data_IF_463898477127
#
_entry.id   IF_463898477127
#
_cell.length_a   1.000
_cell.length_b   1.000
_cell.length_c   1.000
_cell.angle_alpha   90.00
_cell.angle_beta   90.00
_cell.angle_gamma   90.00
#
_symmetry.space_group_name_H-M   'P 1'
#
loop_
_entity.id
_entity.type
_entity.pdbx_description
1 polymer ?
#
# COMPACT_ATOMS: atom_id res chain seq x y z
N UNK A 1 -0.84 21.36 -9.34
CA UNK A 1 -0.61 20.92 -7.72
C UNK A 1 -0.50 19.54 -7.66
N UNK A 2 0.66 19.56 -7.56
CA UNK A 2 1.60 18.52 -7.51
C UNK A 2 2.24 18.69 -5.45
N UNK A 3 1.96 18.18 -5.02
CA UNK A 3 2.18 18.15 -3.43
C UNK A 3 2.63 16.87 -3.15
N UNK A 4 3.89 16.41 -2.97
CA UNK A 4 4.75 15.57 -2.68
C UNK A 4 4.40 14.51 -1.85
N UNK A 5 3.84 13.28 -2.11
CA UNK A 5 4.22 11.97 -1.38
C UNK A 5 5.85 11.63 -1.61
N UNK A 6 5.86 12.21 -0.07
CA UNK A 6 7.52 12.16 0.62
C UNK A 6 7.82 10.87 -0.07
N UNK A 7 6.84 9.83 0.23
CA UNK A 7 7.22 8.29 0.56
C UNK A 7 7.48 7.78 -1.64
N UNK A 8 7.33 8.76 -2.68
CA UNK A 8 7.92 8.34 -3.91
C UNK A 8 9.51 9.22 -3.99
N UNK A 9 9.66 9.67 -3.02
CA UNK A 9 11.14 10.83 -3.55
C UNK A 9 12.43 9.69 -3.37
N UNK A 10 13.32 9.81 -4.24
CA UNK A 10 14.45 8.95 -3.99
C UNK A 10 15.65 9.68 -3.09
N UNK A 11 15.41 11.04 -2.51
CA UNK A 11 16.40 11.30 -1.59
C UNK A 11 15.86 10.53 0.01
N UNK A 12 14.85 10.02 -0.25
CA UNK A 12 14.42 9.44 1.22
C UNK A 12 14.31 7.84 0.92
N UNK A 13 14.18 7.14 -0.30
CA UNK A 13 13.64 5.93 -0.49
C UNK A 13 14.53 5.80 -1.85
N UNK A 14 15.08 4.23 -1.65
CA UNK A 14 15.70 3.79 -2.89
C UNK A 14 14.99 3.49 -3.77
N UNK A 15 14.53 3.45 -5.04
CA UNK A 15 13.95 2.99 -6.22
C UNK A 15 12.42 3.04 -6.19
N UNK A 16 12.04 3.96 -5.37
CA UNK A 16 10.70 4.75 -4.84
C UNK A 16 9.45 4.63 -5.42
N UNK A 17 9.24 4.66 -6.81
CA UNK A 17 8.51 3.99 -7.29
C UNK A 17 7.91 2.81 -7.57
N UNK A 18 9.00 1.88 -6.74
CA UNK A 18 8.34 0.37 -7.10
C UNK A 18 8.35 -0.34 -5.48
N UNK A 19 7.29 -1.40 -5.98
CA UNK A 19 6.91 -1.74 -4.79
C UNK A 19 7.82 -3.37 -4.11
N UNK A 20 8.20 -2.56 -3.25
CA UNK A 20 9.56 -3.82 -2.95
C UNK A 20 9.21 -3.65 -1.05
N UNK A 21 8.57 -4.69 -0.84
CA UNK A 21 8.19 -5.07 0.45
C UNK A 21 9.50 -5.03 2.09
N UNK A 22 9.86 -5.75 1.05
CA UNK A 22 11.56 -6.28 1.65
C UNK A 22 12.09 -4.69 2.28
N UNK A 23 11.78 -3.88 2.19
CA UNK A 23 12.40 -2.68 2.02
C UNK A 23 12.13 -2.21 4.03
N UNK A 24 11.29 -2.44 4.42
CA UNK A 24 10.72 -2.47 5.36
C UNK A 24 11.01 -3.75 5.99
N UNK A 25 11.96 -4.56 5.99
CA UNK A 25 12.32 -5.69 6.39
C UNK A 25 14.22 -6.30 6.57
N UNK A 26 13.79 -7.34 5.40
CA UNK A 26 15.46 -7.54 5.22
C UNK A 26 16.49 -6.58 4.52
N UNK A 27 15.61 -5.51 3.99
CA UNK A 27 16.57 -4.55 3.10
C UNK A 27 16.11 -3.08 3.62
N UNK A 28 16.53 -3.22 5.21
CA UNK A 28 16.35 -1.57 5.40
C UNK A 28 17.37 -0.61 4.87
N UNK A 29 18.29 -0.66 4.38
CA UNK A 29 19.44 0.12 3.93
C UNK A 29 18.53 1.21 2.61
N UNK A 30 17.28 0.49 1.81
CA UNK A 30 16.73 1.13 1.04
C UNK A 30 15.69 2.53 1.62
N UNK A 31 16.03 2.33 2.49
CA UNK A 31 15.31 3.55 3.62
C UNK A 31 16.43 4.22 3.70
N UNK A 32 16.86 5.42 2.79
CA UNK A 32 17.61 6.22 3.63
C UNK A 32 17.23 7.24 4.54
N UNK A 33 15.79 7.85 4.94
CA UNK A 33 15.12 8.49 6.04
C UNK A 33 13.94 7.98 5.89
N UNK A 34 13.61 7.02 7.19
CA UNK A 34 12.44 6.68 7.66
C UNK A 34 11.30 7.94 8.07
N UNK A 35 11.87 9.36 8.69
CA UNK A 35 11.03 10.22 9.08
C UNK A 35 10.32 11.08 8.26
N UNK A 36 10.61 10.60 7.11
CA UNK A 36 9.80 11.07 5.73
C UNK A 36 9.07 9.78 4.86
N UNK A 37 8.05 9.26 6.00
CA UNK A 37 6.93 7.69 6.46
C UNK A 37 6.25 8.58 7.36
N UNK A 38 5.20 9.00 6.87
CA UNK A 38 3.88 9.21 7.55
C UNK A 38 2.92 9.24 6.99
N UNK A 39 2.34 8.09 6.81
CA UNK A 39 1.16 7.49 5.79
C UNK A 39 -0.43 8.31 7.06
N UNK A 40 -0.26 8.61 8.14
CA UNK A 40 -1.03 8.33 8.72
C UNK A 40 -0.91 10.28 9.90
N UNK A 41 -0.05 11.25 8.87
CA UNK A 41 0.27 12.51 9.50
C UNK A 41 1.21 12.28 10.11
N UNK A 42 1.25 13.34 11.17
CA UNK A 42 2.12 13.48 12.62
C UNK A 42 1.70 14.39 13.21
N UNK A 43 2.01 14.65 14.80
CA UNK A 43 1.92 16.06 15.63
C UNK A 43 0.30 16.02 15.78
N UNK A 44 0.10 17.08 16.16
CA UNK A 44 -1.37 17.31 16.78
C UNK A 44 -2.92 17.22 15.77
N UNK A 45 -2.20 16.78 14.28
CA UNK A 45 -2.84 16.64 13.26
C UNK A 45 -2.52 14.90 12.69
N UNK A 46 -1.95 13.98 13.86
CA UNK A 46 -2.11 12.53 13.87
C UNK A 46 -3.44 12.12 13.49
N UNK A 47 -3.20 10.93 12.79
CA UNK A 47 -4.87 10.25 12.48
C UNK A 47 -5.23 9.48 13.83
N UNK A 48 -6.20 9.91 14.11
CA UNK A 48 -7.11 9.16 15.41
C UNK A 48 -7.23 7.62 15.39
N UNK A 49 -7.25 7.00 14.42
CA UNK A 49 -7.53 5.98 13.43
C UNK A 49 -6.49 5.01 13.15
N UNK A 50 -5.08 5.36 13.72
CA UNK A 50 -4.09 4.95 12.86
C UNK A 50 -4.28 3.81 13.47
N UNK A 51 -3.93 2.93 14.87
CA UNK A 51 -4.39 2.26 15.54
C UNK A 51 -5.08 0.76 15.24
N UNK A 52 -6.55 1.42 14.76
CA UNK A 52 -7.83 0.85 14.07
C UNK A 52 -7.25 0.22 12.97
N UNK A 53 -6.79 1.35 12.18
CA UNK A 53 -6.72 0.84 10.84
C UNK A 53 -5.88 -0.27 10.33
N UNK A 54 -4.50 -0.10 11.11
CA UNK A 54 -3.61 -0.85 11.27
C UNK A 54 -4.40 -2.24 11.39
N UNK A 55 -5.09 -2.41 12.72
CA UNK A 55 -5.45 -3.99 12.78
C UNK A 55 -6.40 -4.42 11.70
N UNK A 56 -7.31 -3.55 11.77
CA UNK A 56 -8.24 -3.90 10.37
C UNK A 56 -7.44 -4.05 9.10
N UNK A 57 -6.68 -3.57 8.88
CA UNK A 57 -5.57 -4.14 7.35
C UNK A 57 -4.89 -5.47 7.39
N UNK A 58 -4.76 -5.84 8.91
CA UNK A 58 -3.76 -6.90 9.45
C UNK A 58 -4.64 -7.83 9.09
N UNK A 59 -5.90 -7.43 9.56
CA UNK A 59 -6.86 -8.56 9.48
C UNK A 59 -7.67 -9.17 8.38
N UNK A 60 -7.59 -8.07 7.91
CA UNK A 60 -7.98 -8.59 6.49
C UNK A 60 -7.11 -9.04 5.35
N UNK A 61 -5.92 -8.64 5.54
CA UNK A 61 -4.74 -9.03 4.95
C UNK A 61 -4.64 -10.46 4.96
N UNK A 62 -4.64 -10.58 6.87
CA UNK A 62 -4.61 -12.00 7.09
C UNK A 62 -5.54 -13.34 6.79
N UNK A 63 -6.52 -13.10 6.36
CA UNK A 63 -7.80 -13.68 6.33
C UNK A 63 -7.59 -13.78 4.95
N UNK A 64 -7.19 -12.93 3.92
CA UNK A 64 -7.34 -12.64 2.70
C UNK A 64 -6.18 -14.07 2.51
N UNK A 65 -4.90 -13.88 2.87
CA UNK A 65 -3.84 -14.60 2.67
C UNK A 65 -3.85 -16.54 3.27
N UNK A 66 -4.68 -16.24 3.57
CA UNK A 66 -5.00 -17.95 4.59
C UNK A 66 -5.95 -18.66 4.07
N UNK A 67 -6.75 -17.47 3.64
CA UNK A 67 -8.13 -18.60 3.03
C UNK A 67 -8.18 -18.72 1.74
N UNK A 68 -7.45 -17.86 0.65
CA UNK A 68 -7.88 -17.48 -0.80
C UNK A 68 -6.54 -17.99 -1.47
N UNK A 69 -6.75 -18.03 -2.40
CA UNK A 69 -5.56 -18.20 -3.82
C UNK A 69 -6.00 -16.82 -4.79
N UNK A 70 -5.43 -15.54 -4.17
CA UNK A 70 -5.62 -14.47 -5.39
C UNK A 70 -4.80 -14.56 -6.65
N UNK A 71 -5.77 -14.09 -7.85
CA UNK A 71 -5.27 -13.95 -9.24
C UNK A 71 -6.03 -13.27 -10.13
N UNK A 72 -5.26 -11.89 -10.81
CA UNK A 72 -5.84 -10.98 -11.46
C UNK A 72 -6.78 -11.72 -12.37
N UNK A 73 -7.81 -11.09 -12.71
CA UNK A 73 -9.31 -11.63 -13.91
C UNK A 73 -8.68 -11.23 -15.32
N UNK A 74 -7.65 -10.05 -15.39
CA UNK A 74 -6.82 -9.93 -15.83
C UNK A 74 -5.61 -9.42 -16.02
N UNK A 75 -4.32 -10.62 -16.78
CA UNK A 75 -2.94 -10.11 -16.14
C UNK A 75 -2.86 -9.28 -16.86
N UNK A 76 -3.01 -8.74 -17.44
CA UNK A 76 -2.72 -6.77 -18.21
C UNK A 76 -3.29 -5.60 -17.04
N UNK A 77 -3.97 -6.08 -16.16
CA UNK A 77 -4.00 -5.06 -15.57
C UNK A 77 -3.57 -4.74 -14.43
N UNK A 78 -2.25 -4.56 -14.32
CA UNK A 78 -0.82 -4.05 -13.50
C UNK A 78 -0.69 -2.96 -13.84
N UNK A 79 -1.01 -1.97 -14.29
CA UNK A 79 -1.15 -0.37 -14.31
C UNK A 79 -2.27 0.25 -13.73
N UNK A 80 -3.20 -0.55 -13.18
CA UNK A 80 -4.72 -0.06 -12.90
C UNK A 80 -4.90 0.97 -12.03
N UNK A 81 -3.82 0.92 -10.97
CA UNK A 81 -3.61 1.83 -9.82
C UNK A 81 -3.38 3.47 -10.39
N UNK A 82 -2.82 3.84 -11.69
CA UNK A 82 -2.51 4.99 -12.10
C UNK A 82 -4.18 6.09 -12.66
N UNK A 83 -4.77 4.75 -12.16
CA UNK A 83 -6.15 5.41 -13.38
C UNK A 83 -7.16 6.12 -12.23
N UNK A 84 -6.81 6.13 -11.17
CA UNK A 84 -7.07 6.45 -9.72
C UNK A 84 -7.76 8.40 -9.66
N UNK A 85 -8.79 8.12 -8.93
CA UNK A 85 -9.11 9.85 -9.12
C UNK A 85 -9.05 10.14 -7.65
N UNK A 86 -8.25 10.93 -7.07
CA UNK A 86 -8.39 11.67 -5.23
C UNK A 86 -9.52 11.91 -5.22
N UNK A 87 -9.87 11.68 -4.61
CA UNK A 87 -11.38 12.25 -4.00
C UNK A 87 -11.81 11.96 -2.44
N UNK A 88 -10.32 12.47 -1.99
CA UNK A 88 -10.13 12.24 -0.53
C UNK A 88 -9.59 10.78 0.15
N UNK A 89 -11.07 9.68 -0.43
CA UNK A 89 -10.53 8.77 -0.29
C UNK A 89 -10.46 8.05 -1.96
N UNK A 90 -9.06 7.82 -2.11
CA UNK A 90 -8.52 7.31 -3.50
C UNK A 90 -10.14 6.64 -4.50
N UNK A 91 -10.22 6.98 -5.25
CA UNK A 91 -11.55 6.14 -5.94
C UNK A 91 -10.51 5.50 -6.83
N UNK A 92 -10.40 4.32 -6.87
CA UNK A 92 -9.83 3.73 -8.12
C UNK A 92 -10.74 2.66 -9.12
N UNK A 93 -10.43 2.28 -10.17
CA UNK A 93 -11.30 1.80 -10.88
C UNK A 93 -11.78 0.39 -10.67
N UNK A 94 -12.57 -0.45 -11.49
CA UNK A 94 -13.07 -1.87 -11.28
C UNK A 94 -11.51 -2.64 -11.47
N UNK A 95 -11.28 -3.28 -10.49
CA UNK A 95 -10.06 -4.27 -10.91
C UNK A 95 -10.76 -5.96 -10.49
N UNK A 96 -10.93 -6.92 -11.66
CA UNK A 96 -11.25 -7.92 -11.56
C UNK A 96 -10.48 -9.12 -10.47
N UNK A 97 -10.88 -9.35 -9.63
CA UNK A 97 -9.87 -10.43 -8.93
C UNK A 97 -10.80 -12.13 -8.64
N UNK A 98 -10.46 -12.91 -9.24
CA UNK A 98 -10.57 -14.23 -8.68
C UNK A 98 -9.68 -14.45 -7.66
N UNK A 99 -11.04 -15.22 -6.49
CA UNK A 99 -11.15 -15.72 -5.45
C UNK A 99 -11.55 -17.22 -5.81
N UNK A 100 -9.86 -18.14 -5.55
CA UNK A 100 -10.09 -19.64 -5.53
C UNK A 100 -9.76 -19.83 -3.87
N UNK A 101 -10.98 -20.14 -2.89
CA UNK A 101 -10.61 -20.73 -1.41
C UNK A 101 -9.42 -21.97 -1.49
N UNK A 102 -8.95 -21.64 -0.51
CA UNK A 102 -8.28 -22.75 0.23
C UNK A 102 -8.52 -23.80 0.61
N UNK A 103 -8.39 -25.02 0.19
CA UNK A 103 -8.67 -26.49 1.35
C UNK A 103 -7.36 -26.55 1.99
N UNK A 104 -7.41 -26.97 3.41
CA UNK A 104 -6.47 -27.34 4.60
C UNK A 104 -5.88 -28.45 3.90
#
# INVERSE_FOLDING_TARGET
>A
MGGGLNVKDPRYFERPDEFIPHRWTTKGHMVKDASAYFPFSIGSYDCVGKQLALMEIRQAIAQLITNFDLKLANPADVAWEHSGVDTFTLALPGLGVWFRARED
#
